data_IF_459795241874
#
_entry.id   IF_459795241874
#
_cell.length_a   1.000
_cell.length_b   1.000
_cell.length_c   1.000
_cell.angle_alpha   90.00
_cell.angle_beta   90.00
_cell.angle_gamma   90.00
#
_symmetry.space_group_name_H-M   'P 1'
#
loop_
_entity.id
_entity.type
_entity.pdbx_description
1 polymer ?
#
# COMPACT_ATOMS: atom_id res chain seq x y z
N UNK A 1 45.60 24.84 -24.86
CA UNK A 1 46.60 23.62 -25.75
C UNK A 1 45.24 23.08 -26.20
N UNK A 2 44.36 23.42 -27.29
CA UNK A 2 44.53 23.98 -28.67
C UNK A 2 45.17 22.54 -29.47
N UNK A 3 43.83 22.38 -30.49
CA UNK A 3 43.21 22.43 -31.63
C UNK A 3 42.39 21.47 -32.09
N UNK A 4 41.55 21.43 -33.28
CA UNK A 4 40.37 21.12 -33.77
C UNK A 4 40.11 20.48 -35.29
N UNK A 5 39.31 19.69 -35.25
CA UNK A 5 38.58 19.56 -36.45
C UNK A 5 39.51 19.04 -37.74
N UNK A 6 38.78 18.44 -38.92
CA UNK A 6 37.74 18.62 -39.56
C UNK A 6 36.64 17.69 -39.92
N UNK A 7 35.35 18.14 -40.47
CA UNK A 7 34.60 18.22 -41.23
C UNK A 7 34.67 17.79 -42.59
N UNK A 8 34.42 16.19 -43.05
CA UNK A 8 33.83 16.16 -44.29
C UNK A 8 32.44 15.75 -44.96
N UNK A 9 31.85 16.95 -45.66
CA UNK A 9 30.76 17.08 -46.12
C UNK A 9 30.34 16.15 -47.15
N UNK A 10 29.47 15.83 -47.93
CA UNK A 10 28.67 14.97 -49.35
C UNK A 10 28.74 13.88 -50.00
N UNK A 11 27.12 13.93 -50.37
CA UNK A 11 26.86 12.86 -50.77
C UNK A 11 25.10 13.10 -50.74
N UNK A 12 24.83 13.97 -51.86
CA UNK A 12 23.23 13.71 -52.68
C UNK A 12 23.41 13.06 -53.76
N UNK A 13 22.33 11.85 -53.74
CA UNK A 13 21.94 10.88 -54.52
C UNK A 13 20.42 10.87 -54.95
N UNK A 14 19.74 11.76 -55.83
CA UNK A 14 18.68 11.88 -56.59
C UNK A 14 18.52 10.94 -57.14
N UNK A 15 17.27 9.94 -57.46
CA UNK A 15 16.78 9.00 -58.32
C UNK A 15 15.40 9.35 -58.17
N UNK A 16 14.90 9.98 -59.03
CA UNK A 16 14.00 9.61 -60.21
C UNK A 16 12.88 8.81 -60.11
N UNK A 17 11.76 9.74 -60.20
CA UNK A 17 10.33 9.02 -60.20
C UNK A 17 9.99 8.28 -61.61
N UNK A 18 9.52 7.26 -61.91
CA UNK A 18 8.46 6.92 -63.09
C UNK A 18 7.65 6.62 -62.85
N UNK A 19 6.46 6.79 -63.77
CA UNK A 19 4.70 6.11 -63.15
C UNK A 19 4.19 5.35 -64.24
N UNK A 20 3.81 4.26 -63.95
CA UNK A 20 3.20 3.30 -65.17
C UNK A 20 1.59 3.20 -64.71
N UNK A 21 0.50 3.44 -65.56
CA UNK A 21 -0.34 3.59 -65.77
C UNK A 21 -1.21 2.48 -65.90
N UNK A 22 -2.67 2.44 -65.41
CA UNK A 22 -3.85 1.91 -66.36
C UNK A 22 -3.25 0.12 -66.67
N UNK A 23 -4.86 -0.74 -65.98
CA UNK A 23 -5.31 -1.16 -67.66
C UNK A 23 -6.85 -1.79 -66.32
N UNK A 24 -7.42 -1.45 -67.10
CA UNK A 24 -9.19 -1.55 -66.67
C UNK A 24 -9.67 -3.07 -67.74
N UNK A 25 -9.98 -3.87 -66.90
CA UNK A 25 -10.64 -4.98 -67.56
C UNK A 25 -11.78 -5.58 -66.53
N UNK A 26 -13.44 -5.02 -67.29
CA UNK A 26 -14.70 -5.76 -66.53
C UNK A 26 -14.99 -6.81 -67.40
N UNK A 27 -15.44 -7.91 -66.42
CA UNK A 27 -16.29 -8.63 -66.97
C UNK A 27 -17.67 -9.01 -65.87
N UNK A 28 -18.38 -8.64 -66.41
CA UNK A 28 -19.65 -9.09 -65.88
C UNK A 28 -20.43 -10.74 -65.88
N UNK A 29 -20.47 -11.45 -65.57
CA UNK A 29 -21.74 -12.46 -65.41
C UNK A 29 -22.62 -12.46 -64.21
N UNK A 30 -23.78 -12.00 -64.43
CA UNK A 30 -24.81 -12.32 -63.91
C UNK A 30 -25.66 -13.94 -63.93
N UNK A 31 -26.01 -14.34 -62.66
CA UNK A 31 -26.28 -15.89 -63.12
C UNK A 31 -27.14 -16.26 -61.62
N UNK A 32 -28.68 -15.44 -61.48
CA UNK A 32 -29.85 -15.54 -60.57
C UNK A 32 -30.11 -17.02 -60.77
N UNK A 33 -30.23 -17.47 -59.19
CA UNK A 33 -30.64 -18.70 -58.49
C UNK A 33 -31.46 -18.84 -57.31
N UNK A 34 -32.61 -18.66 -57.03
CA UNK A 34 -33.26 -18.38 -56.34
C UNK A 34 -33.63 -19.83 -55.06
N UNK A 35 -33.46 -19.83 -53.71
CA UNK A 35 -33.46 -20.87 -52.86
C UNK A 35 -33.90 -20.55 -51.64
N UNK A 36 -34.72 -20.70 -51.30
CA UNK A 36 -35.49 -20.84 -49.91
C UNK A 36 -35.02 -20.88 -49.26
N UNK A 37 -35.55 -20.13 -47.73
CA UNK A 37 -35.42 -20.20 -46.33
C UNK A 37 -34.30 -21.01 -45.22
N UNK A 38 -34.26 -19.85 -44.23
CA UNK A 38 -33.73 -20.39 -43.52
C UNK A 38 -33.15 -19.37 -42.72
N UNK A 39 -34.43 -18.42 -41.75
CA UNK A 39 -33.98 -17.53 -40.90
C UNK A 39 -33.29 -18.01 -39.69
N UNK A 40 -31.87 -18.04 -39.62
CA UNK A 40 -31.27 -18.73 -38.55
C UNK A 40 -30.14 -17.04 -38.63
N UNK A 41 -30.83 -16.17 -37.46
CA UNK A 41 -30.25 -15.23 -36.59
C UNK A 41 -29.19 -15.96 -35.86
N UNK A 42 -27.92 -15.53 -36.81
CA UNK A 42 -27.03 -16.48 -35.97
C UNK A 42 -26.40 -15.13 -35.21
N UNK A 43 -26.93 -15.13 -33.72
CA UNK A 43 -26.36 -13.96 -33.18
C UNK A 43 -24.92 -14.16 -32.86
N UNK A 44 -24.15 -13.26 -33.57
CA UNK A 44 -22.86 -13.44 -33.29
C UNK A 44 -22.44 -13.03 -32.11
N UNK A 45 -22.42 -14.42 -31.41
CA UNK A 45 -22.14 -13.84 -29.60
C UNK A 45 -20.92 -13.21 -29.81
N UNK A 46 -20.62 -12.02 -29.37
CA UNK A 46 -19.23 -11.26 -29.42
C UNK A 46 -18.44 -11.83 -28.31
N UNK A 47 -17.52 -12.53 -28.18
CA UNK A 47 -16.69 -12.86 -27.05
C UNK A 47 -15.88 -11.80 -27.40
N UNK A 48 -16.74 -11.05 -26.04
CA UNK A 48 -15.80 -10.26 -25.49
C UNK A 48 -14.39 -10.61 -24.95
N UNK A 49 -13.26 -10.68 -25.78
CA UNK A 49 -12.21 -11.11 -25.57
C UNK A 49 -11.56 -10.19 -24.20
N UNK A 50 -11.98 -11.02 -22.89
CA UNK A 50 -11.16 -10.07 -21.68
C UNK A 50 -9.62 -10.01 -21.95
N UNK A 51 -9.39 -8.55 -22.02
CA UNK A 51 -8.17 -8.24 -22.01
C UNK A 51 -7.16 -9.13 -20.72
N UNK A 52 -6.67 -10.06 -20.92
CA UNK A 52 -5.77 -10.50 -20.27
C UNK A 52 -5.36 -9.93 -18.96
N UNK A 53 -5.62 -10.14 -18.28
CA UNK A 53 -5.29 -9.26 -16.82
C UNK A 53 -4.20 -9.02 -16.54
N UNK A 54 -3.62 -8.17 -15.79
CA UNK A 54 -2.53 -8.03 -15.56
C UNK A 54 -1.72 -8.17 -14.26
N UNK A 55 -0.41 -9.12 -14.68
CA UNK A 55 0.02 -9.84 -14.15
C UNK A 55 1.24 -8.38 -13.35
N UNK A 56 1.61 -8.99 -12.18
CA UNK A 56 2.07 -7.67 -11.41
C UNK A 56 2.87 -8.61 -10.65
N UNK A 57 4.06 -7.63 -10.00
CA UNK A 57 5.04 -7.69 -9.15
C UNK A 57 5.01 -6.79 -8.13
N UNK A 58 4.76 -7.13 -6.63
CA UNK A 58 4.84 -5.95 -5.75
C UNK A 58 5.79 -6.10 -4.85
N UNK A 59 6.70 -5.05 -4.96
CA UNK A 59 7.97 -4.63 -4.07
C UNK A 59 8.04 -3.68 -2.73
N UNK A 60 6.72 -3.98 -1.97
CA UNK A 60 6.72 -3.63 -0.81
C UNK A 60 5.50 -3.74 -0.03
N UNK A 61 5.38 -3.97 1.13
CA UNK A 61 4.49 -5.07 2.23
C UNK A 61 3.22 -4.45 2.02
N UNK A 62 3.22 -2.71 2.15
CA UNK A 62 2.06 -2.32 2.11
C UNK A 62 1.36 -2.58 1.02
N UNK A 63 1.85 -2.33 -0.22
CA UNK A 63 0.64 -2.65 -1.80
C UNK A 63 0.71 -4.46 -2.01
N UNK A 64 1.79 -4.99 -1.40
CA UNK A 64 1.56 -6.17 -1.09
C UNK A 64 0.42 -6.80 -0.62
N UNK A 65 0.14 -6.41 0.80
CA UNK A 65 -1.01 -6.27 1.47
C UNK A 65 -2.43 -6.72 0.63
N UNK A 66 -2.07 -5.50 0.12
CA UNK A 66 -3.43 -4.67 -0.61
C UNK A 66 -3.84 -6.02 -1.88
N UNK A 67 -2.77 -5.84 -2.91
CA UNK A 67 -2.65 -7.00 -3.95
C UNK A 67 -2.72 -8.07 -3.50
N UNK A 68 -2.40 -8.68 -2.61
CA UNK A 68 -2.79 -10.20 -2.24
C UNK A 68 -4.48 -10.22 -1.80
N UNK A 69 -5.23 -9.14 -1.75
CA UNK A 69 -7.24 -9.14 -1.49
C UNK A 69 -7.70 -9.07 -2.85
N UNK A 70 -6.75 -7.85 -3.56
CA UNK A 70 -7.36 -7.57 -4.54
C UNK A 70 -7.25 -8.22 -6.34
N UNK A 71 -6.56 -9.13 -6.01
CA UNK A 71 -5.66 -9.99 -7.43
C UNK A 71 -6.59 -11.10 -7.57
N UNK A 72 -6.40 -11.52 -8.61
CA UNK A 72 -7.87 -12.36 -9.06
C UNK A 72 -6.04 -13.90 -9.22
N UNK A 73 -6.43 -15.07 -9.18
CA UNK A 73 -5.33 -16.01 -9.33
C UNK A 73 -4.22 -15.81 -10.41
N UNK A 74 -3.33 -16.26 -9.90
CA UNK A 74 -1.89 -16.07 -10.64
C UNK A 74 -1.11 -14.79 -11.08
N UNK A 75 -2.20 -13.93 -10.65
CA UNK A 75 -1.83 -12.44 -11.37
C UNK A 75 -0.69 -11.99 -10.36
N UNK A 76 -0.81 -11.99 -9.21
CA UNK A 76 0.55 -11.56 -8.37
C UNK A 76 1.10 -12.81 -8.05
N UNK A 77 2.34 -12.47 -9.10
CA UNK A 77 3.74 -13.41 -9.31
C UNK A 77 4.62 -13.69 -8.09
N UNK A 78 4.80 -12.36 -7.25
CA UNK A 78 5.67 -11.70 -6.64
C UNK A 78 5.57 -10.82 -5.73
N UNK A 79 5.81 -10.85 -4.56
CA UNK A 79 5.73 -9.92 -3.46
C UNK A 79 7.40 -9.85 -2.73
N UNK A 80 6.98 -8.40 -1.84
CA UNK A 80 8.21 -8.32 -1.13
C UNK A 80 9.11 -9.24 -0.14
N UNK A 81 9.79 -9.66 -0.16
CA UNK A 81 10.61 -10.47 1.39
C UNK A 81 10.65 -10.31 2.38
N UNK A 82 9.99 -8.96 2.43
CA UNK A 82 9.29 -7.74 3.87
C UNK A 82 8.37 -8.97 4.32
N UNK A 83 7.58 -8.92 3.32
CA UNK A 83 6.08 -9.19 3.93
C UNK A 83 6.45 -10.61 4.56
N UNK A 84 7.27 -11.82 4.46
CA UNK A 84 7.48 -12.68 5.05
C UNK A 84 8.13 -12.55 5.98
N UNK A 85 8.62 -11.51 6.76
CA UNK A 85 9.05 -11.40 7.67
C UNK A 85 8.28 -10.78 8.41
N UNK A 86 7.84 -11.54 10.13
CA UNK A 86 7.15 -11.02 10.98
C UNK A 86 7.06 -9.90 11.29
N UNK A 87 8.09 -9.23 11.73
CA UNK A 87 8.48 -7.93 12.01
C UNK A 87 8.44 -6.87 11.61
N UNK A 88 8.07 -7.09 9.80
CA UNK A 88 7.69 -5.78 8.68
C UNK A 88 6.40 -6.24 7.61
N UNK A 89 6.01 -7.50 8.04
CA UNK A 89 4.86 -7.64 7.36
C UNK A 89 3.56 -7.12 7.69
N UNK A 90 2.96 -6.81 6.79
CA UNK A 90 1.48 -6.37 7.04
C UNK A 90 0.28 -7.11 6.74
N UNK A 91 0.38 -8.55 6.40
CA UNK A 91 -0.72 -9.64 6.20
C UNK A 91 -0.24 -10.89 6.78
N UNK A 92 -1.21 -11.17 7.49
CA UNK A 92 -0.54 -12.90 7.52
C UNK A 92 0.27 -13.79 7.47
N UNK A 93 1.08 -14.23 8.05
CA UNK A 93 2.46 -15.22 7.72
C UNK A 93 1.95 -16.31 6.66
N UNK A 94 0.66 -16.72 6.79
CA UNK A 94 -0.05 -17.86 5.58
C UNK A 94 -0.21 -17.32 4.91
N UNK A 95 -0.85 -16.33 4.49
CA UNK A 95 -1.44 -15.53 3.85
C UNK A 95 -0.11 -15.53 2.55
N UNK A 96 1.22 -14.61 3.37
CA UNK A 96 2.70 -14.04 2.61
C UNK A 96 2.93 -15.67 2.10
N UNK A 97 3.61 -16.24 2.63
CA UNK A 97 3.80 -17.62 2.44
C UNK A 97 2.97 -18.04 1.15
N UNK A 98 2.07 -17.91 1.16
CA UNK A 98 1.26 -18.59 -0.70
C UNK A 98 2.36 -18.03 -1.74
N UNK A 99 2.82 -16.67 -1.37
CA UNK A 99 3.18 -16.05 -2.94
C UNK A 99 5.15 -16.25 -2.67
N UNK A 100 5.56 -16.28 -4.30
CA UNK A 100 7.14 -16.12 -4.05
C UNK A 100 7.19 -14.77 -3.32
N UNK A 101 8.41 -14.49 -2.22
CA UNK A 101 9.21 -13.71 -2.17
C UNK A 101 10.32 -13.27 -2.75
N UNK A 102 10.61 -11.93 -2.86
CA UNK A 102 11.80 -11.13 -3.74
C UNK A 102 12.29 -10.63 -3.19
N UNK A 103 13.72 -9.93 -2.97
CA UNK A 103 14.73 -8.63 -2.84
C UNK A 103 13.86 -7.82 -3.57
N UNK A 104 13.58 -7.77 -4.64
CA UNK A 104 13.09 -6.89 -5.19
C UNK A 104 14.31 -6.15 -6.72
N UNK A 105 15.21 -6.62 -6.29
CA UNK A 105 16.43 -6.71 -8.00
C UNK A 105 15.74 -6.61 -9.15
N UNK A 106 16.32 -5.56 -10.17
CA UNK A 106 15.36 -5.64 -11.11
C UNK A 106 16.14 -7.35 -12.03
N UNK A 107 16.84 -7.64 -11.81
CA UNK A 107 17.20 -8.94 -12.18
C UNK A 107 16.73 -10.41 -11.84
N UNK A 108 15.91 -9.95 -10.70
CA UNK A 108 14.63 -10.90 -10.06
C UNK A 108 13.27 -11.00 -11.02
N UNK A 109 13.09 -9.52 -10.60
CA UNK A 109 11.60 -8.59 -11.81
C UNK A 109 11.65 -9.15 -13.01
N UNK A 110 12.90 -9.04 -13.55
CA UNK A 110 13.04 -9.35 -14.96
C UNK A 110 13.05 -10.89 -15.78
N UNK A 111 13.33 -11.58 -14.22
CA UNK A 111 13.37 -13.05 -14.77
C UNK A 111 12.05 -13.69 -14.18
N UNK A 112 10.99 -12.77 -13.58
CA UNK A 112 9.58 -13.73 -13.72
C UNK A 112 8.71 -12.41 -14.75
N UNK A 113 8.78 -11.48 -15.24
CA UNK A 113 8.58 -11.06 -16.09
C UNK A 113 6.96 -10.84 -16.43
N UNK A 114 6.75 -9.82 -15.30
CA UNK A 114 5.43 -9.04 -14.82
C UNK A 114 5.19 -8.09 -15.89
N UNK A 115 3.81 -8.05 -16.12
CA UNK A 115 3.09 -6.79 -17.04
C UNK A 115 3.78 -5.28 -15.68
N UNK A 116 3.46 -5.50 -14.97
CA UNK A 116 3.67 -4.24 -14.06
C UNK A 116 3.73 -4.13 -12.77
N UNK A 117 4.66 -3.66 -12.61
CA UNK A 117 5.53 -3.45 -11.28
C UNK A 117 5.30 -2.74 -10.17
N UNK A 118 4.90 -2.49 -9.28
CA UNK A 118 4.29 -2.02 -8.38
C UNK A 118 5.56 -1.74 -7.20
N UNK A 119 5.96 -0.39 -6.59
CA UNK A 119 6.82 -0.42 -5.43
C UNK A 119 6.65 0.87 -4.89
N UNK A 120 6.98 0.94 -3.77
CA UNK A 120 6.87 2.40 -3.42
C UNK A 120 7.70 3.97 -3.98
N UNK A 121 6.80 5.02 -3.67
CA UNK A 121 6.72 5.93 -4.12
C UNK A 121 8.80 6.57 -3.67
N UNK A 122 9.77 5.48 -2.75
CA UNK A 122 10.94 5.63 -2.60
C UNK A 122 11.89 5.06 -3.07
N UNK A 123 11.19 4.17 -4.49
CA UNK A 123 12.18 3.50 -5.22
C UNK A 123 13.41 4.25 -5.52
N UNK A 124 14.38 3.82 -6.06
CA UNK A 124 15.46 4.14 -5.69
C UNK A 124 15.42 4.41 -7.44
N UNK A 125 16.29 5.90 -7.72
CA UNK A 125 16.17 5.85 -9.17
C UNK A 125 16.70 5.08 -10.02
N UNK A 126 17.73 4.51 -9.50
CA UNK A 126 18.64 3.80 -10.31
C UNK A 126 17.76 2.27 -11.00
N UNK A 127 16.99 2.31 -9.65
CA UNK A 127 16.18 1.15 -9.91
C UNK A 127 14.68 1.11 -10.82
N UNK A 128 14.67 2.52 -10.67
CA UNK A 128 13.60 3.04 -11.59
C UNK A 128 14.11 3.31 -12.89
N UNK A 129 15.18 3.87 -13.19
CA UNK A 129 15.31 4.23 -14.46
C UNK A 129 15.92 2.75 -15.56
N UNK A 130 16.26 1.31 -14.41
CA UNK A 130 16.44 0.25 -15.17
C UNK A 130 14.84 -0.60 -15.60
N UNK A 131 13.94 -0.50 -14.66
CA UNK A 131 12.82 -0.58 -15.07
C UNK A 131 12.29 0.01 -16.08
N UNK A 132 12.59 1.42 -16.15
CA UNK A 132 11.58 1.97 -17.23
C UNK A 132 12.55 1.62 -18.60
N UNK A 133 13.90 1.25 -18.22
CA UNK A 133 14.34 0.80 -19.64
C UNK A 133 14.07 -0.51 -19.99
N UNK A 134 13.91 -1.77 -19.55
CA UNK A 134 13.33 -2.77 -19.61
C UNK A 134 11.83 -3.09 -20.13
N UNK A 135 11.23 -1.70 -20.65
CA UNK A 135 9.81 -1.21 -20.89
C UNK A 135 8.59 -2.04 -19.75
N UNK A 136 9.01 -2.23 -18.18
CA UNK A 136 8.10 -2.87 -17.17
C UNK A 136 7.32 -1.17 -17.30
N UNK A 137 5.84 -1.36 -17.23
CA UNK A 137 4.91 -0.64 -16.53
C UNK A 137 4.99 -0.58 -14.83
N UNK A 138 5.90 1.18 -14.36
CA UNK A 138 5.98 0.93 -13.02
C UNK A 138 5.04 1.69 -12.43
N UNK A 139 4.49 1.21 -11.29
CA UNK A 139 3.39 2.16 -10.66
C UNK A 139 4.16 2.30 -9.17
N UNK A 140 4.17 4.07 -9.15
CA UNK A 140 4.64 3.95 -7.68
C UNK A 140 3.61 4.54 -6.67
N UNK A 141 3.75 3.93 -5.42
CA UNK A 141 2.53 4.37 -4.65
C UNK A 141 3.35 5.07 -3.37
N UNK A 142 2.59 6.29 -3.14
CA UNK A 142 2.77 7.10 -1.94
C UNK A 142 2.43 6.31 -0.44
N UNK A 143 3.02 7.16 0.32
CA UNK A 143 2.56 6.84 1.58
C UNK A 143 1.14 7.13 1.80
N UNK A 144 -0.05 6.51 2.24
CA UNK A 144 -1.13 6.77 3.07
C UNK A 144 -1.06 7.92 3.98
N UNK A 145 -1.14 9.63 4.41
CA UNK A 145 -1.14 9.66 5.85
C UNK A 145 -2.51 9.62 6.42
N UNK A 146 -3.27 9.24 5.48
CA UNK A 146 -4.73 9.27 6.11
C UNK A 146 -5.60 8.37 6.18
N UNK A 147 -7.01 7.83 6.20
CA UNK A 147 -7.57 6.79 6.03
C UNK A 147 -8.53 7.10 4.64
N UNK A 148 -8.81 8.13 4.03
CA UNK A 148 -9.10 8.52 2.90
C UNK A 148 -8.10 8.38 1.61
N UNK A 149 -6.77 8.43 1.98
CA UNK A 149 -5.50 8.07 1.51
C UNK A 149 -5.34 6.65 0.61
N UNK A 150 -5.57 6.32 2.14
CA UNK A 150 -5.77 4.51 2.09
C UNK A 150 -6.41 4.25 1.26
N UNK A 151 -7.77 4.54 1.59
CA UNK A 151 -9.00 3.81 0.24
C UNK A 151 -8.65 4.01 -0.69
N UNK A 152 -8.20 5.11 -1.22
CA UNK A 152 -7.70 5.45 -2.78
C UNK A 152 -6.57 4.98 -3.05
N UNK A 153 -6.11 4.54 -2.69
CA UNK A 153 -4.64 3.87 -2.91
C UNK A 153 -5.51 2.13 -2.68
N UNK A 154 -6.30 1.91 -2.16
CA UNK A 154 -7.13 0.07 -2.18
C UNK A 154 -7.77 0.41 -3.60
N UNK A 155 -8.25 1.38 -3.79
CA UNK A 155 -9.21 1.63 -5.33
C UNK A 155 -8.18 1.94 -6.27
N UNK A 156 -7.16 2.34 -6.37
CA UNK A 156 -6.16 2.21 -7.62
C UNK A 156 -5.54 0.31 -8.02
N UNK A 157 -5.08 0.08 -6.56
CA UNK A 157 -4.27 -0.88 -6.85
C UNK A 157 -5.94 -2.12 -7.16
N UNK A 158 -6.80 -2.30 -7.11
CA UNK A 158 -8.12 -2.78 -7.15
C UNK A 158 -8.17 -2.83 -8.62
N UNK A 159 -8.78 -1.30 -9.26
CA UNK A 159 -8.73 -1.05 -11.02
C UNK A 159 -7.06 -1.20 -11.67
N UNK A 160 -6.20 -1.17 -11.21
CA UNK A 160 -5.07 -2.00 -11.83
C UNK A 160 -4.64 -3.47 -11.82
N UNK A 161 -5.66 -3.78 -11.16
CA UNK A 161 -5.64 -5.14 -11.22
C UNK A 161 -7.03 -5.47 -11.85
N UNK A 162 -8.07 -5.25 -12.24
CA UNK A 162 -9.51 -5.13 -13.10
C UNK A 162 -9.94 -5.99 -12.34
N UNK A 163 -9.78 -5.50 -11.03
CA UNK A 163 -10.96 -6.43 -9.88
C UNK A 163 -11.11 -5.45 -9.32
N UNK A 164 -12.05 -3.85 -9.71
CA UNK A 164 -12.53 -2.68 -8.40
C UNK A 164 -13.48 -3.25 -7.76
N UNK A 165 -14.34 -3.87 -8.19
CA UNK A 165 -15.66 -4.47 -7.24
C UNK A 165 -14.82 -5.51 -5.55
N UNK A 166 -13.27 -5.58 -6.09
CA UNK A 166 -12.77 -6.13 -5.05
C UNK A 166 -11.89 -4.81 -3.82
N UNK A 167 -11.84 -3.90 -4.35
CA UNK A 167 -11.20 -2.61 -4.01
C UNK A 167 -12.24 -2.16 -3.28
N UNK A 168 -14.08 -1.99 -3.88
CA UNK A 168 -15.10 -1.48 -3.11
C UNK A 168 -14.97 -2.62 -1.65
N UNK A 169 -15.04 -3.77 -2.03
CA UNK A 169 -15.19 -4.73 -0.62
C UNK A 169 -14.49 -4.21 0.53
N UNK A 170 -13.25 -4.42 0.62
CA UNK A 170 -11.94 -3.86 1.12
C UNK A 170 -12.01 -2.46 1.64
N UNK A 171 -12.78 -1.46 1.11
CA UNK A 171 -13.20 -0.47 1.62
C UNK A 171 -14.68 -0.47 2.67
N UNK A 172 -15.41 -1.03 1.79
CA UNK A 172 -16.43 -1.34 2.85
C UNK A 172 -16.26 -1.93 4.18
N UNK A 173 -15.35 -2.59 4.37
CA UNK A 173 -14.76 -3.58 5.41
C UNK A 173 -14.09 -2.41 6.48
N UNK A 174 -12.96 -1.24 5.46
CA UNK A 174 -12.45 -0.48 6.69
C UNK A 174 -13.62 0.95 7.16
N UNK A 175 -14.45 0.81 6.38
CA UNK A 175 -15.95 1.96 6.77
C UNK A 175 -16.42 1.05 7.59
N UNK A 176 -16.84 -0.23 7.56
CA UNK A 176 -17.58 -0.88 8.85
C UNK A 176 -16.68 -0.68 10.19
N UNK A 177 -15.63 -0.94 10.00
CA UNK A 177 -14.27 -0.99 11.15
C UNK A 177 -14.40 0.61 11.26
N UNK A 178 -14.48 1.66 10.93
CA UNK A 178 -14.34 2.94 11.60
C UNK A 178 -15.78 3.27 12.07
N UNK A 179 -17.20 2.39 11.71
CA UNK A 179 -18.46 2.77 12.24
C UNK A 179 -18.50 2.22 13.85
N UNK A 180 -18.22 0.69 13.99
CA UNK A 180 -17.64 0.07 15.10
C UNK A 180 -16.47 0.59 16.42
N UNK A 181 -15.36 1.20 15.56
CA UNK A 181 -14.43 1.91 17.06
C UNK A 181 -14.97 3.05 16.99
N UNK A 182 -15.77 4.00 16.35
CA UNK A 182 -15.86 5.54 16.84
C UNK A 182 -16.13 5.41 17.91
N UNK A 183 -15.94 6.71 19.20
CA UNK A 183 -16.56 6.97 20.13
C UNK A 183 -17.82 7.30 20.38
N UNK A 184 -18.46 7.23 21.54
CA UNK A 184 -19.78 7.56 21.86
C UNK A 184 -20.01 8.86 21.76
N UNK A 185 -21.08 9.49 21.59
CA UNK A 185 -21.41 11.26 21.46
C UNK A 185 -20.94 11.22 22.45
N UNK A 186 -19.73 12.94 22.37
CA UNK A 186 -20.06 13.77 23.55
C UNK A 186 -18.54 12.91 24.46
N UNK A 187 -17.73 11.68 23.73
CA UNK A 187 -16.91 11.82 24.28
C UNK A 187 -15.36 12.53 24.29
N UNK A 188 -14.96 12.60 25.37
CA UNK A 188 -13.82 13.51 25.51
C UNK A 188 -12.02 13.04 25.14
N UNK A 189 -11.51 13.18 24.13
CA UNK A 189 -10.32 12.68 23.76
C UNK A 189 -9.34 12.21 24.39
N UNK A 190 -8.63 11.34 24.38
CA UNK A 190 -7.49 11.02 25.84
C UNK A 190 -6.68 11.40 24.82
N UNK A 191 -5.42 12.26 25.39
CA UNK A 191 -3.85 12.65 25.15
C UNK A 191 -3.52 11.42 25.35
N UNK A 192 -2.60 10.84 24.03
CA UNK A 192 -1.96 9.86 23.81
C UNK A 192 -0.70 9.97 22.82
N UNK A 193 0.11 9.08 22.99
CA UNK A 193 1.45 9.16 22.23
C UNK A 193 1.92 7.56 22.08
N UNK A 194 1.78 7.72 20.27
CA UNK A 194 2.25 6.34 19.56
C UNK A 194 4.19 6.25 20.25
N UNK A 195 4.16 5.49 20.46
CA UNK A 195 5.72 5.39 20.76
C UNK A 195 6.33 3.96 20.55
N UNK A 196 7.41 4.16 19.45
CA UNK A 196 7.93 3.10 18.67
C UNK A 196 9.34 2.82 18.87
N UNK A 197 10.09 1.68 18.75
CA UNK A 197 11.40 1.34 18.78
C UNK A 197 12.38 2.65 18.64
N UNK A 198 13.33 2.62 19.61
CA UNK A 198 14.61 3.62 19.76
C UNK A 198 13.78 5.03 19.90
N UNK A 199 12.50 4.80 20.48
CA UNK A 199 12.01 6.30 20.81
C UNK A 199 11.79 7.23 19.63
N UNK A 200 10.96 6.57 18.62
CA UNK A 200 10.26 7.10 17.29
C UNK A 200 9.21 7.20 17.99
N UNK A 201 8.37 8.43 17.37
CA UNK A 201 7.43 8.54 17.85
C UNK A 201 6.45 9.27 16.22
N UNK A 202 5.12 8.36 16.49
CA UNK A 202 4.20 9.28 15.23
C UNK A 202 3.66 10.70 15.47
N UNK A 203 3.68 11.75 14.44
CA UNK A 203 3.53 12.79 13.75
C UNK A 203 2.11 12.94 13.53
N UNK A 204 1.59 13.66 13.22
CA UNK A 204 -0.22 14.10 13.12
C UNK A 204 -0.30 13.71 11.64
N UNK A 205 0.65 14.08 10.76
CA UNK A 205 0.20 13.32 9.20
C UNK A 205 0.44 11.56 8.93
N UNK A 206 -0.11 10.92 9.87
CA UNK A 206 0.70 9.90 9.60
C UNK A 206 -0.97 9.09 9.74
N UNK A 207 -0.61 7.56 8.95
CA UNK A 207 -2.04 7.33 9.00
C UNK A 207 -2.50 6.29 10.39
N UNK A 208 -1.41 6.27 11.09
CA UNK A 208 -1.81 5.72 12.52
C UNK A 208 -2.70 6.53 13.52
N UNK A 209 -1.94 7.99 13.19
CA UNK A 209 -2.49 9.11 14.09
C UNK A 209 -3.86 9.83 13.56
N UNK A 210 -4.16 9.50 12.24
CA UNK A 210 -5.95 9.77 11.80
C UNK A 210 -6.68 8.48 12.39
N UNK A 211 -6.08 7.20 12.04
CA UNK A 211 -6.80 5.96 13.17
C UNK A 211 -6.75 6.70 14.69
N UNK A 212 -5.92 7.07 15.37
CA UNK A 212 -6.06 7.42 17.24
C UNK A 212 -7.04 8.36 17.20
N UNK A 213 -7.15 9.61 16.23
CA UNK A 213 -7.84 10.21 16.18
C UNK A 213 -9.35 9.63 16.20
N UNK A 214 -9.79 9.38 15.14
CA UNK A 214 -11.12 8.80 14.93
C UNK A 214 -11.66 7.52 15.84
N UNK A 215 -10.67 7.00 16.83
CA UNK A 215 -10.87 6.20 17.96
C UNK A 215 -11.05 6.48 19.28
N UNK A 216 -10.76 8.18 19.48
CA UNK A 216 -10.93 9.03 20.48
C UNK A 216 -9.70 9.21 21.33
N UNK A 217 -9.02 9.12 20.59
CA UNK A 217 -7.68 9.92 21.12
C UNK A 217 -7.08 11.52 20.59
N UNK A 218 -6.36 12.27 21.33
CA UNK A 218 -5.18 12.72 20.49
C UNK A 218 -3.69 12.72 20.67
N UNK A 219 -3.32 13.16 19.82
CA UNK A 219 -1.53 12.78 19.52
C UNK A 219 -0.83 13.74 20.27
N UNK A 220 -0.30 14.01 21.32
CA UNK A 220 0.54 14.73 22.16
C UNK A 220 1.97 15.38 20.98
N UNK A 221 2.31 14.42 20.47
CA UNK A 221 3.68 14.46 19.39
C UNK A 221 2.81 15.41 18.53
N UNK A 222 1.85 15.72 17.74
CA UNK A 222 1.29 16.69 17.56
C UNK A 222 1.41 17.98 17.63
N UNK A 223 0.76 17.97 18.82
CA UNK A 223 0.94 19.68 19.87
C UNK A 223 2.34 20.07 20.36
N UNK A 224 3.08 19.09 20.02
CA UNK A 224 4.22 20.15 19.84
C UNK A 224 5.10 19.80 18.54
N UNK A 225 4.18 19.92 17.03
CA UNK A 225 4.62 20.20 16.09
C UNK A 225 5.33 18.70 15.34
N UNK A 226 5.37 17.92 15.71
CA UNK A 226 5.63 16.25 15.05
C UNK A 226 4.81 16.69 14.03
N UNK A 227 4.86 17.00 12.63
CA UNK A 227 3.77 16.13 11.65
C UNK A 227 3.95 15.08 10.95
N UNK A 228 5.40 14.41 11.29
CA UNK A 228 6.11 12.85 10.50
C UNK A 228 6.50 12.12 11.80
N UNK A 229 6.75 10.60 11.39
CA UNK A 229 7.25 10.00 12.25
C UNK A 229 8.49 10.83 12.55
N UNK A 230 9.15 11.02 13.97
CA UNK A 230 10.34 11.83 14.54
C UNK A 230 10.93 11.34 15.83
N UNK A 231 11.79 11.64 16.61
CA UNK A 231 12.17 11.52 17.80
C UNK A 231 11.84 12.69 18.84
N UNK A 232 11.14 11.74 20.02
CA UNK A 232 10.92 12.46 21.05
C UNK A 232 11.96 12.22 22.23
N UNK A 233 12.25 13.32 22.79
CA UNK A 233 13.30 12.55 24.63
C UNK A 233 12.24 12.40 25.45
N UNK A 234 12.13 11.45 25.95
CA UNK A 234 12.25 10.75 27.22
C UNK A 234 11.27 11.95 27.96
N UNK A 235 12.42 12.69 28.45
CA UNK A 235 12.31 13.95 29.19
C UNK A 235 10.66 14.95 28.68
N UNK A 236 10.86 15.27 27.57
CA UNK A 236 9.21 15.51 27.30
C UNK A 236 8.13 14.49 27.28
N UNK A 237 8.43 13.33 27.58
CA UNK A 237 7.04 13.21 27.60
C UNK A 237 7.20 13.15 29.24
N UNK A 238 8.04 12.54 30.53
CA UNK A 238 8.08 12.84 31.38
C UNK A 238 7.90 14.08 32.23
N UNK A 239 7.89 15.30 31.43
CA UNK A 239 7.62 16.42 32.02
C UNK A 239 6.19 17.05 31.46
N UNK A 240 5.08 16.30 31.05
CA UNK A 240 3.93 16.18 30.76
C UNK A 240 3.40 14.61 30.05
N UNK A 241 3.28 14.24 30.85
CA UNK A 241 2.78 12.90 30.56
C UNK A 241 1.45 12.64 29.82
N UNK A 242 1.46 12.03 28.82
CA UNK A 242 -0.36 11.33 28.12
C UNK A 242 -0.79 10.57 29.22
N UNK A 243 -1.96 10.48 28.94
CA UNK A 243 -2.82 9.39 29.58
C UNK A 243 -2.54 7.81 29.26
N UNK A 244 -2.23 8.10 27.77
CA UNK A 244 -1.71 6.41 26.57
C UNK A 244 -0.61 6.72 26.59
N UNK A 245 -0.13 5.75 26.70
CA UNK A 245 1.38 5.25 25.38
C UNK A 245 1.01 4.48 25.02
N UNK A 246 0.87 3.94 23.63
CA UNK A 246 0.80 3.24 22.67
C UNK A 246 2.00 2.72 22.63
N UNK A 247 2.60 1.54 22.98
CA UNK A 247 3.60 1.10 22.63
C UNK A 247 4.12 0.17 21.52
N UNK A 248 4.56 0.27 20.52
CA UNK A 248 5.02 -0.75 19.32
C UNK A 248 6.58 -1.29 19.32
N UNK A 249 6.96 -2.69 19.78
CA UNK A 249 8.07 -3.12 19.34
C UNK A 249 8.31 -4.28 20.54
N UNK A 250 9.52 -4.79 20.61
CA UNK A 250 9.60 -6.17 21.46
C UNK A 250 10.01 -5.66 22.60
N UNK A 251 9.10 -5.61 23.70
CA UNK A 251 9.97 -5.88 25.33
C UNK A 251 11.23 -6.27 25.62
N UNK A 252 11.47 -7.03 24.77
CA UNK A 252 12.77 -7.66 24.97
C UNK A 252 14.25 -7.56 24.33
N UNK A 253 13.65 -6.63 22.94
CA UNK A 253 15.30 -6.41 21.88
C UNK A 253 15.61 -4.95 23.01
N UNK A 254 16.44 -4.81 22.60
CA UNK A 254 17.41 -3.67 23.43
C UNK A 254 16.79 -2.45 22.77
N UNK A 255 16.94 -2.08 21.28
CA UNK A 255 16.31 -0.94 20.54
C UNK A 255 15.14 -0.27 21.67
N UNK A 256 14.51 -1.55 22.51
CA UNK A 256 12.83 -0.85 22.65
C UNK A 256 13.38 -0.68 24.08
N UNK A 257 14.29 -0.87 24.73
CA UNK A 257 14.70 -0.20 26.60
C UNK A 257 13.95 0.77 26.69
N UNK A 258 13.97 1.61 25.98
CA UNK A 258 13.37 2.84 26.47
C UNK A 258 11.81 2.77 26.58
N UNK A 259 10.89 2.08 26.27
CA UNK A 259 9.78 1.26 26.75
C UNK A 259 9.64 1.20 27.61
N UNK A 260 10.71 0.57 28.55
CA UNK A 260 11.17 -0.31 29.98
C UNK A 260 11.41 0.64 30.94
N UNK A 261 12.10 1.64 30.03
CA UNK A 261 12.44 2.71 31.39
C UNK A 261 11.82 2.56 32.67
N UNK A 262 12.45 3.06 33.53
CA UNK A 262 12.31 2.87 34.80
C UNK A 262 11.50 4.10 35.12
N UNK A 263 11.85 5.77 34.94
CA UNK A 263 10.95 6.65 34.77
C UNK A 263 9.96 6.91 34.31
N UNK A 264 10.02 5.87 33.03
CA UNK A 264 8.61 6.08 32.19
C UNK A 264 7.74 5.10 33.23
N UNK A 265 8.12 4.01 33.71
CA UNK A 265 7.16 2.86 34.53
C UNK A 265 6.67 3.74 36.01
N UNK A 266 7.41 4.48 36.13
CA UNK A 266 6.91 5.10 37.76
C UNK A 266 5.42 6.12 36.82
N UNK A 267 5.11 6.18 36.01
CA UNK A 267 4.10 7.18 35.52
C UNK A 267 2.89 6.39 35.80
N UNK A 268 2.47 6.65 37.11
CA UNK A 268 1.21 6.29 37.52
C UNK A 268 0.11 6.20 37.09
N UNK A 269 0.02 7.83 36.24
CA UNK A 269 -1.07 7.97 35.67
C UNK A 269 -1.30 7.73 34.31
N UNK A 270 0.00 6.90 33.58
CA UNK A 270 -0.68 6.74 32.18
C UNK A 270 -0.65 5.55 32.10
N UNK A 271 -1.35 4.95 30.99
CA UNK A 271 -1.51 3.72 30.75
C UNK A 271 -1.15 3.40 29.49
N UNK A 272 -0.82 2.04 29.80
CA UNK A 272 0.29 1.91 28.29
C UNK A 272 -0.15 0.30 27.62
N UNK A 273 -0.84 0.87 26.63
CA UNK A 273 -1.06 -0.59 25.80
C UNK A 273 0.24 -1.14 24.73
N UNK A 274 0.46 -2.06 24.59
CA UNK A 274 1.48 -2.58 23.59
C UNK A 274 0.49 -2.64 22.17
N UNK A 275 0.97 -2.68 20.90
CA UNK A 275 -0.06 -3.06 20.08
C UNK A 275 1.19 -3.79 19.16
N UNK A 276 0.41 -4.25 17.92
CA UNK A 276 1.36 -5.25 16.93
C UNK A 276 2.30 -4.19 16.20
N UNK A 277 3.09 -4.43 15.25
CA UNK A 277 4.10 -3.75 14.77
C UNK A 277 3.00 -3.96 13.09
N UNK A 278 2.34 -5.34 13.05
CA UNK A 278 1.67 -5.14 11.55
C UNK A 278 0.51 -4.29 10.86
N UNK A 279 0.18 -3.28 12.52
CA UNK A 279 -1.04 -2.19 12.05
C UNK A 279 -0.09 -1.08 11.92
N UNK A 280 0.81 -0.77 12.06
CA UNK A 280 1.82 0.58 12.12
C UNK A 280 1.74 1.15 10.95
N UNK A 281 2.48 0.24 9.67
CA UNK A 281 3.10 1.28 8.46
C UNK A 281 2.23 1.08 7.50
N UNK A 282 1.10 0.31 7.36
CA UNK A 282 0.18 -0.12 6.26
C UNK A 282 -1.05 0.55 6.25
N UNK A 283 -1.82 0.89 5.35
CA UNK A 283 -2.98 0.87 4.82
C UNK A 283 -3.64 -0.39 4.22
N UNK A 284 -4.91 -0.56 3.49
CA UNK A 284 -5.57 -1.16 3.47
C UNK A 284 -6.35 -2.36 4.70
N UNK A 285 -5.99 -3.75 4.40
CA UNK A 285 -6.09 -4.74 5.02
C UNK A 285 -6.09 -4.73 6.83
N UNK A 286 -5.21 -4.19 7.31
CA UNK A 286 -4.29 -3.64 8.50
C UNK A 286 -5.39 -2.70 8.88
N UNK A 287 -6.22 -1.74 8.38
CA UNK A 287 -6.72 -0.60 8.84
C UNK A 287 -7.77 -1.50 10.02
N UNK A 288 -8.85 -1.92 9.38
CA UNK A 288 -9.64 -2.77 10.06
C UNK A 288 -9.30 -3.20 11.82
N UNK A 289 -7.99 -3.87 11.79
CA UNK A 289 -7.62 -4.47 13.27
C UNK A 289 -6.73 -3.18 14.09
N UNK A 290 -6.10 -2.53 12.96
CA UNK A 290 -5.77 -1.18 13.88
C UNK A 290 -6.61 -0.32 14.77
N UNK A 291 -7.93 -0.48 14.03
CA UNK A 291 -9.10 0.68 14.33
C UNK A 291 -9.95 -0.08 15.76
N UNK A 292 -9.57 -1.39 15.54
CA UNK A 292 -9.81 -2.14 16.90
C UNK A 292 -9.51 -2.74 18.09
N UNK A 293 -7.93 -2.64 17.94
CA UNK A 293 -7.11 -2.52 18.89
C UNK A 293 -7.57 -1.42 19.70
N UNK A 294 -7.41 -0.27 18.90
CA UNK A 294 -7.32 1.20 19.77
C UNK A 294 -8.39 1.55 20.18
N UNK A 295 -10.13 1.11 19.69
CA UNK A 295 -11.24 1.15 20.56
C UNK A 295 -11.24 0.20 21.48
N UNK A 296 -10.79 -0.60 21.45
CA UNK A 296 -10.61 -1.93 22.45
C UNK A 296 -9.87 -0.87 23.97
N UNK A 297 -8.21 -0.83 23.54
CA UNK A 297 -7.54 0.48 24.18
C UNK A 297 -8.69 1.51 24.74
N UNK A 298 -9.43 2.13 24.10
CA UNK A 298 -10.38 3.05 24.97
C UNK A 298 -11.35 2.44 25.42
N UNK A 299 -12.05 1.51 25.20
CA UNK A 299 -12.61 1.12 26.39
C UNK A 299 -11.90 0.44 27.48
N UNK A 300 -10.82 -0.13 27.60
CA UNK A 300 -10.18 -0.52 28.47
C UNK A 300 -9.94 0.74 29.83
N UNK A 301 -10.03 1.72 29.28
CA UNK A 301 -9.37 3.19 29.86
C UNK A 301 -10.98 3.51 30.78
N UNK A 302 -11.95 3.09 30.35
CA UNK A 302 -13.68 3.61 30.65
C UNK A 302 -14.32 2.18 31.75
N UNK A 303 -13.12 1.26 31.92
CA UNK A 303 -13.69 0.09 32.60
C UNK A 303 -12.80 0.14 33.73
N UNK A 304 -11.42 0.28 34.03
CA UNK A 304 -10.37 0.37 35.04
C UNK A 304 -10.98 0.47 36.14
N UNK A 305 -11.55 0.38 37.44
CA UNK A 305 -10.89 0.70 38.58
C UNK A 305 -9.42 0.67 39.40
N UNK A 306 -9.07 1.72 40.23
CA UNK A 306 -7.84 2.52 40.34
C UNK A 306 -7.07 1.25 39.46
N UNK A 307 -5.84 2.22 39.07
CA UNK A 307 -4.34 2.09 38.36
C UNK A 307 -3.77 0.91 39.33
N UNK A 308 -3.67 -0.34 38.49
CA UNK A 308 -2.55 -1.24 38.79
C UNK A 308 -1.47 -1.59 37.49
N UNK A 309 -0.48 -1.06 37.67
CA UNK A 309 0.46 -0.46 36.60
C UNK A 309 1.15 -1.89 35.81
N UNK A 310 0.11 -2.74 35.22
CA UNK A 310 0.53 -3.59 34.51
C UNK A 310 0.24 -3.78 33.03
N UNK A 311 0.82 -4.02 31.87
CA UNK A 311 1.06 -3.87 31.17
C UNK A 311 0.35 -4.72 30.40
N UNK A 312 -0.73 -3.52 29.35
CA UNK A 312 -2.04 -4.64 29.22
C UNK A 312 -1.26 -5.01 27.63
N UNK A 313 -1.50 -6.68 27.58
CA UNK A 313 -0.87 -7.26 25.80
C UNK A 313 -2.42 -7.55 25.50
N UNK A 314 -3.16 -6.73 24.41
CA UNK A 314 -4.00 -6.90 23.31
C UNK A 314 -3.71 -8.02 22.43
N UNK A 315 -3.60 -9.33 22.98
CA UNK A 315 -3.55 -10.50 22.08
C UNK A 315 -4.93 -10.04 21.37
N UNK A 316 -4.75 -11.00 19.69
CA UNK A 316 -5.64 -11.07 18.65
C UNK A 316 -6.68 -11.76 18.96
#
# INVERSE_FOLDING_TARGET
MILPLPLTAAGRGKRKVLPVAAALVLATAAATLAGCGGSGAGEAAAVTRHAAQPTIVSLNPCTDAILAEVTGPGQLLAISSYSQDPESSSMPMAEARRYRAIAGTVEEVATIRPTVVVASAFLDPASEGAFRRLGYRLVKMPIAPDIASAREQVRELARLAGHPERGERLVARIDAALRRSAPPPGFRQVPALMWESGGLVAGDRTLIVDMMHRTGFTNIAGARGLSQADFLPLEHVLADPPRVVFAVGDPLAEEDRMLHHPALSALTSTRRFMLSRSILWCGGPTIPHALDELAAARRALGSAQPFNNRTVSLSP
#
